data_IF_398109320171
#
_entry.id   IF_398109320171
#
_cell.length_a   1.000
_cell.length_b   1.000
_cell.length_c   1.000
_cell.angle_alpha   90.00
_cell.angle_beta   90.00
_cell.angle_gamma   90.00
#
_symmetry.space_group_name_H-M   'P 1'
#
loop_
_entity.id
_entity.type
_entity.pdbx_description
1 polymer ?
#
# COMPACT_ATOMS: atom_id res chain seq x y z
N UNK A 1 -45.51 38.83 16.11
CA UNK A 1 -45.21 38.30 17.59
C UNK A 1 -44.93 36.33 17.50
N UNK A 2 -45.50 36.46 16.83
CA UNK A 2 -45.70 34.46 16.67
C UNK A 2 -43.95 33.39 16.50
N UNK A 3 -43.90 34.32 15.28
CA UNK A 3 -41.95 33.90 14.70
C UNK A 3 -41.37 33.98 15.76
N UNK A 4 -41.25 35.28 16.76
CA UNK A 4 -40.28 35.16 17.63
C UNK A 4 -40.24 34.18 18.87
N UNK A 5 -41.95 34.21 19.23
CA UNK A 5 -41.57 33.22 20.73
C UNK A 5 -41.19 31.45 19.86
N UNK A 6 -41.69 31.12 18.45
CA UNK A 6 -41.94 30.64 18.08
C UNK A 6 -40.07 29.86 17.92
N UNK A 7 -39.40 30.89 17.54
CA UNK A 7 -37.77 30.79 17.22
C UNK A 7 -36.99 30.38 19.00
N UNK A 8 -37.52 31.19 19.71
CA UNK A 8 -37.23 31.04 21.31
C UNK A 8 -37.35 29.69 21.51
N UNK A 9 -38.60 29.09 21.43
CA UNK A 9 -39.05 28.02 22.29
C UNK A 9 -38.18 26.72 21.17
N UNK A 10 -37.86 27.05 19.69
CA UNK A 10 -37.12 25.79 19.25
C UNK A 10 -35.82 26.19 20.29
N UNK A 11 -35.17 27.08 19.99
CA UNK A 11 -33.64 27.09 20.68
C UNK A 11 -33.55 26.75 22.17
N UNK A 12 -34.48 26.77 22.86
CA UNK A 12 -34.87 26.29 24.10
C UNK A 12 -34.55 24.21 23.90
N UNK A 13 -35.33 23.95 23.16
CA UNK A 13 -36.05 22.77 22.95
C UNK A 13 -34.42 21.84 22.29
N UNK A 14 -33.76 23.07 20.93
CA UNK A 14 -32.09 22.55 21.04
C UNK A 14 -31.15 22.23 22.22
N UNK A 15 -31.20 23.39 22.82
CA UNK A 15 -30.52 23.10 24.09
C UNK A 15 -30.45 21.88 24.92
N UNK A 16 -32.01 21.86 25.72
CA UNK A 16 -32.41 20.85 26.60
C UNK A 16 -32.23 19.86 25.90
N UNK A 17 -32.21 19.24 24.14
CA UNK A 17 -31.80 18.31 23.46
C UNK A 17 -30.32 17.83 24.05
N UNK A 18 -29.26 18.64 23.41
CA UNK A 18 -28.22 18.27 24.00
C UNK A 18 -27.68 18.31 25.24
N UNK A 19 -28.30 18.99 26.26
CA UNK A 19 -28.04 18.43 27.41
C UNK A 19 -28.39 17.53 28.12
N UNK A 20 -30.06 16.66 27.32
CA UNK A 20 -29.85 14.96 27.70
C UNK A 20 -29.18 14.37 26.76
N UNK A 21 -28.60 14.41 25.70
CA UNK A 21 -27.70 13.63 25.41
C UNK A 21 -26.20 14.12 26.04
N UNK A 22 -26.10 14.87 26.00
CA UNK A 22 -24.21 15.15 27.10
C UNK A 22 -24.77 14.49 28.17
N UNK A 23 -25.80 14.81 29.16
CA UNK A 23 -25.83 13.88 30.40
C UNK A 23 -26.31 12.24 30.47
N UNK A 24 -27.14 12.10 29.00
CA UNK A 24 -26.99 10.18 29.15
C UNK A 24 -26.37 9.49 28.35
N UNK A 25 -26.11 10.58 27.36
CA UNK A 25 -24.92 9.56 26.06
C UNK A 25 -26.38 9.08 25.16
N UNK A 26 -25.55 9.44 23.78
CA UNK A 26 -26.15 9.32 22.75
C UNK A 26 -27.29 8.23 22.52
N UNK A 27 -26.84 6.51 22.34
CA UNK A 27 -26.96 5.12 22.63
C UNK A 27 -28.32 5.36 23.79
N UNK A 28 -27.95 5.57 24.48
CA UNK A 28 -29.40 5.72 25.59
C UNK A 28 -30.63 6.28 25.52
N UNK A 29 -29.99 8.02 24.94
CA UNK A 29 -31.40 8.24 24.81
C UNK A 29 -32.30 7.97 23.15
N UNK A 30 -31.08 6.84 21.88
CA UNK A 30 -32.22 6.45 20.89
C UNK A 30 -32.83 5.04 22.07
N UNK A 31 -32.24 4.21 22.75
CA UNK A 31 -33.21 3.42 22.96
C UNK A 31 -34.20 3.89 23.71
N UNK A 32 -33.97 4.84 24.95
CA UNK A 32 -35.38 4.88 25.56
C UNK A 32 -36.75 5.56 24.54
N UNK A 33 -35.88 6.43 23.68
CA UNK A 33 -36.90 7.18 22.47
C UNK A 33 -37.22 6.59 22.00
N UNK A 34 -37.03 4.87 21.36
CA UNK A 34 -37.41 3.80 20.59
C UNK A 34 -38.33 3.01 21.34
N UNK A 35 -38.03 2.64 22.57
CA UNK A 35 -39.28 1.87 23.36
C UNK A 35 -40.34 2.48 24.10
N UNK A 36 -40.27 4.01 24.26
CA UNK A 36 -41.22 4.79 23.94
C UNK A 36 -41.91 4.88 22.83
N UNK A 37 -41.66 4.33 21.93
CA UNK A 37 -42.61 4.27 20.46
C UNK A 37 -42.72 5.79 19.83
N UNK A 38 -40.85 6.27 19.65
CA UNK A 38 -40.73 7.47 19.23
C UNK A 38 -40.62 8.95 20.02
N UNK A 39 -40.31 9.99 19.59
CA UNK A 39 -40.03 11.73 20.06
C UNK A 39 -41.49 11.70 20.00
N UNK A 40 -42.11 12.28 20.67
CA UNK A 40 -43.79 12.79 21.06
C UNK A 40 -43.87 14.36 21.12
N UNK A 41 -42.41 15.25 22.02
CA UNK A 41 -42.36 16.63 21.84
C UNK A 41 -41.83 16.70 20.92
N UNK A 42 -41.40 18.54 21.30
CA UNK A 42 -40.48 19.00 20.29
C UNK A 42 -38.89 18.74 20.96
N UNK A 43 -38.97 18.85 22.23
CA UNK A 43 -37.61 18.47 22.85
C UNK A 43 -37.16 17.35 22.80
N UNK A 44 -37.82 16.20 22.74
CA UNK A 44 -37.64 15.26 22.42
C UNK A 44 -37.32 14.39 21.00
N UNK A 45 -38.02 15.51 19.81
CA UNK A 45 -37.39 15.42 18.37
C UNK A 45 -36.10 15.82 18.38
N UNK A 46 -35.83 17.03 19.05
CA UNK A 46 -33.87 17.80 18.84
C UNK A 46 -33.76 16.73 19.71
N UNK A 47 -33.86 15.95 20.96
CA UNK A 47 -32.86 15.47 21.64
C UNK A 47 -32.68 14.17 20.42
N UNK A 48 -33.59 12.93 19.84
CA UNK A 48 -33.84 12.11 19.32
C UNK A 48 -32.60 12.74 17.99
N UNK A 49 -32.77 13.70 17.31
CA UNK A 49 -31.87 14.47 15.95
C UNK A 49 -30.22 14.04 16.59
N UNK A 50 -30.32 14.98 17.91
CA UNK A 50 -28.60 15.04 18.50
C UNK A 50 -28.48 13.65 18.96
N UNK A 51 -29.22 12.52 19.15
CA UNK A 51 -28.66 11.46 19.30
C UNK A 51 -27.98 10.95 18.41
N UNK A 52 -28.93 10.63 17.29
CA UNK A 52 -28.68 10.39 16.02
C UNK A 52 -27.40 10.48 15.55
N UNK A 53 -27.16 12.08 15.21
CA UNK A 53 -25.91 12.37 14.76
C UNK A 53 -24.88 11.59 15.11
N UNK A 54 -24.76 12.40 16.45
CA UNK A 54 -23.77 11.35 17.37
C UNK A 54 -23.03 10.09 17.75
N UNK A 55 -24.67 9.04 17.77
CA UNK A 55 -24.29 8.04 17.72
C UNK A 55 -23.83 7.82 16.23
N UNK A 56 -24.19 8.29 15.10
CA UNK A 56 -23.74 7.63 13.58
C UNK A 56 -22.60 8.35 13.37
N UNK A 57 -21.85 9.51 14.59
CA UNK A 57 -20.24 9.73 14.20
C UNK A 57 -19.38 9.09 14.94
N UNK A 58 -20.24 8.48 16.04
CA UNK A 58 -19.40 7.39 16.91
C UNK A 58 -18.97 5.86 16.31
N UNK A 59 -20.64 5.17 15.25
CA UNK A 59 -20.02 4.19 14.67
C UNK A 59 -19.15 4.44 13.57
N UNK A 60 -19.75 5.81 12.92
CA UNK A 60 -18.65 6.27 11.52
C UNK A 60 -17.13 5.89 12.32
N UNK A 61 -16.64 6.41 13.32
CA UNK A 61 -15.27 6.56 13.71
C UNK A 61 -14.82 5.19 14.08
N UNK A 62 -15.71 4.62 14.96
CA UNK A 62 -15.13 2.73 15.49
C UNK A 62 -14.90 1.76 14.34
N UNK A 63 -16.03 2.03 13.25
CA UNK A 63 -15.77 1.70 12.08
C UNK A 63 -14.66 1.85 11.12
N UNK A 64 -14.50 3.02 10.99
CA UNK A 64 -13.21 3.35 10.53
C UNK A 64 -11.85 3.00 10.89
N UNK A 65 -11.61 3.22 12.26
CA UNK A 65 -10.59 2.68 13.42
C UNK A 65 -10.36 1.17 12.68
N UNK A 66 -11.26 0.51 12.94
CA UNK A 66 -11.82 -0.88 12.74
C UNK A 66 -10.48 -1.75 11.56
N UNK A 67 -11.35 -1.02 10.30
CA UNK A 67 -10.78 -1.32 9.28
C UNK A 67 -9.72 -0.68 8.82
N UNK A 68 -9.33 0.21 9.47
CA UNK A 68 -7.75 0.79 9.42
C UNK A 68 -6.91 0.22 9.96
N UNK A 69 -7.26 -0.68 11.36
CA UNK A 69 -6.53 -1.45 12.09
C UNK A 69 -6.23 -2.68 11.17
N UNK A 70 -7.26 -3.45 10.48
CA UNK A 70 -7.26 -4.72 9.93
C UNK A 70 -6.67 -4.55 8.88
N UNK A 71 -6.25 -3.66 8.15
CA UNK A 71 -5.39 -2.87 7.07
C UNK A 71 -3.85 -3.19 7.53
N UNK A 72 -3.55 -2.41 8.59
CA UNK A 72 -2.02 -2.13 9.02
C UNK A 72 -1.70 -3.04 9.51
N UNK A 73 -2.26 -4.35 10.23
CA UNK A 73 -2.14 -5.50 10.70
C UNK A 73 -1.80 -6.37 9.59
N UNK A 74 -2.72 -6.41 8.69
CA UNK A 74 -2.64 -7.49 7.36
C UNK A 74 -1.17 -6.78 7.00
N UNK A 75 -1.06 -6.02 6.62
CA UNK A 75 0.35 -5.57 6.11
C UNK A 75 1.83 -5.64 6.69
N UNK A 76 1.62 -5.65 8.07
CA UNK A 76 2.13 -5.66 9.04
C UNK A 76 2.61 -7.05 9.16
N UNK A 77 2.08 -7.93 9.27
CA UNK A 77 1.90 -9.48 9.46
C UNK A 77 1.74 -10.10 8.07
N UNK A 78 1.72 -9.73 7.33
CA UNK A 78 1.79 -9.66 5.49
C UNK A 78 0.43 -11.07 5.23
N UNK A 79 -0.63 -10.92 5.90
CA UNK A 79 -1.65 -11.64 6.02
C UNK A 79 -2.29 -11.66 4.72
N UNK A 80 -2.80 -13.11 4.07
CA UNK A 80 -3.28 -13.09 2.32
C UNK A 80 -4.34 -11.68 2.08
N UNK A 81 -4.67 -11.13 0.70
CA UNK A 81 -5.89 -10.72 0.74
C UNK A 81 -7.13 -11.20 0.97
N UNK A 82 -7.48 -12.72 0.78
CA UNK A 82 -8.38 -13.42 1.44
C UNK A 82 -8.96 -13.53 2.48
N UNK A 83 -7.55 -12.81 3.46
CA UNK A 83 -7.84 -13.49 5.01
C UNK A 83 -8.43 -11.77 5.22
N UNK A 84 -8.05 -11.03 4.63
CA UNK A 84 -8.48 -9.23 4.81
C UNK A 84 -9.78 -9.05 4.47
N UNK A 85 -10.00 -9.71 3.32
CA UNK A 85 -11.24 -9.60 2.75
C UNK A 85 -12.17 -10.32 3.38
N UNK A 86 -11.97 -11.16 4.26
CA UNK A 86 -12.73 -12.49 4.90
C UNK A 86 -13.16 -11.68 6.64
N UNK A 87 -11.67 -10.73 6.72
CA UNK A 87 -12.01 -9.40 7.94
C UNK A 87 -13.00 -8.45 7.81
N UNK A 88 -12.78 -7.83 6.79
CA UNK A 88 -13.45 -6.72 6.15
C UNK A 88 -15.20 -6.74 6.28
N UNK A 89 -15.12 -8.28 5.77
CA UNK A 89 -17.18 -8.51 5.39
C UNK A 89 -17.20 -8.87 6.98
N UNK A 90 -16.49 -9.39 7.89
CA UNK A 90 -17.21 -9.74 9.13
C UNK A 90 -17.35 -8.36 9.72
N UNK A 91 -16.55 -7.26 9.64
CA UNK A 91 -16.57 -5.94 10.20
C UNK A 91 -18.22 -4.90 9.45
N UNK A 92 -18.09 -5.39 7.85
CA UNK A 92 -19.17 -4.83 7.29
C UNK A 92 -20.46 -5.50 7.55
N UNK A 93 -20.74 -6.99 7.67
CA UNK A 93 -21.49 -7.69 8.40
C UNK A 93 -22.38 -7.33 9.74
N UNK A 94 -21.23 -6.95 10.31
CA UNK A 94 -21.77 -6.41 12.00
C UNK A 94 -22.55 -5.07 11.85
N UNK A 95 -22.26 -4.21 10.20
CA UNK A 95 -22.63 -2.82 10.63
C UNK A 95 -24.87 -2.87 10.73
N UNK A 96 -25.04 -3.72 10.29
CA UNK A 96 -26.93 -3.53 10.83
C UNK A 96 -27.63 -3.51 11.95
N UNK A 97 -26.23 -4.69 13.11
CA UNK A 97 -26.64 -4.43 14.07
C UNK A 97 -26.45 -3.04 15.41
N UNK A 98 -25.54 -2.36 14.50
CA UNK A 98 -24.76 -1.20 14.84
C UNK A 98 -25.73 0.11 14.68
N UNK A 99 -26.21 -0.29 13.61
CA UNK A 99 -26.93 1.40 12.91
C UNK A 99 -28.74 0.63 13.50
N UNK A 100 -28.95 -0.48 14.03
CA UNK A 100 -30.40 -0.98 14.35
C UNK A 100 -30.97 0.46 15.18
N UNK A 101 -30.35 1.19 16.19
CA UNK A 101 -31.60 2.38 16.83
C UNK A 101 -31.32 3.99 15.98
N UNK A 102 -30.70 3.79 14.81
CA UNK A 102 -30.60 4.94 14.24
C UNK A 102 -31.85 4.91 13.31
N UNK A 103 -32.09 6.34 13.30
CA UNK A 103 -33.41 6.56 12.18
C UNK A 103 -32.95 6.16 10.81
N UNK A 104 -34.02 5.25 10.14
CA UNK A 104 -33.74 4.57 8.43
C UNK A 104 -32.79 5.64 7.88
N UNK A 105 -33.10 6.65 7.76
CA UNK A 105 -32.35 7.59 6.86
C UNK A 105 -30.97 7.61 7.05
N UNK A 106 -30.48 8.11 8.11
CA UNK A 106 -29.07 7.69 8.59
C UNK A 106 -28.86 6.64 8.84
N UNK A 107 -29.40 5.70 9.06
CA UNK A 107 -28.53 4.32 8.57
C UNK A 107 -28.26 3.68 7.52
N UNK A 108 -29.31 4.18 6.43
CA UNK A 108 -29.04 4.17 5.18
C UNK A 108 -28.04 4.56 4.54
N UNK A 109 -27.77 6.12 4.85
CA UNK A 109 -26.41 6.82 4.80
C UNK A 109 -25.20 6.19 4.97
N UNK A 110 -24.89 6.15 6.24
CA UNK A 110 -24.39 5.94 7.38
C UNK A 110 -23.52 4.48 6.59
N UNK A 111 -24.64 3.22 6.32
CA UNK A 111 -24.33 2.20 5.59
C UNK A 111 -23.52 1.95 4.26
N UNK A 112 -23.89 3.23 3.54
CA UNK A 112 -23.49 3.47 2.43
C UNK A 112 -21.75 3.65 2.60
N UNK A 113 -22.12 4.95 3.11
CA UNK A 113 -20.98 5.78 3.52
C UNK A 113 -18.93 4.33 4.14
N UNK A 114 -19.68 3.58 5.01
CA UNK A 114 -19.15 2.50 5.52
C UNK A 114 -18.47 1.43 4.83
N UNK A 115 -19.53 1.02 3.72
CA UNK A 115 -19.63 -0.40 2.36
C UNK A 115 -18.62 0.50 1.74
N UNK A 116 -18.10 1.55 1.39
CA UNK A 116 -17.18 2.33 0.47
C UNK A 116 -16.07 2.43 1.30
N UNK A 117 -15.80 2.73 2.37
CA UNK A 117 -14.64 3.04 3.17
C UNK A 117 -13.81 1.15 2.96
N UNK A 118 -14.76 0.38 3.17
CA UNK A 118 -14.36 -0.98 3.26
C UNK A 118 -13.62 -1.61 2.06
N UNK A 119 -14.57 -0.91 0.73
CA UNK A 119 -14.08 -1.43 -0.31
C UNK A 119 -13.05 -0.44 -1.01
N UNK A 120 -12.68 0.51 -0.36
CA UNK A 120 -11.21 1.60 -0.47
C UNK A 120 -10.35 0.79 0.35
N UNK A 121 -10.48 0.50 1.23
CA UNK A 121 -9.86 -0.64 2.26
C UNK A 121 -8.90 -1.65 1.36
N UNK A 122 -10.07 -2.14 0.90
CA UNK A 122 -9.84 -3.17 0.01
C UNK A 122 -8.81 -3.00 -1.04
N UNK A 123 -9.06 -2.36 -1.40
CA UNK A 123 -8.65 -1.63 -2.95
C UNK A 123 -6.98 -1.54 -2.80
N UNK A 124 -6.79 -0.38 -1.40
CA UNK A 124 -5.53 -0.18 -1.17
C UNK A 124 -4.68 -1.42 -0.98
N UNK A 125 -5.25 -2.26 0.20
CA UNK A 125 -4.46 -3.44 0.36
C UNK A 125 -4.06 -4.52 -0.60
N UNK A 126 -5.15 -4.64 -1.68
CA UNK A 126 -4.50 -5.11 -2.96
C UNK A 126 -3.50 -4.71 -3.69
N UNK A 127 -3.63 -3.49 -3.79
CA UNK A 127 -2.56 -2.63 -4.25
C UNK A 127 -1.08 -2.94 -3.55
N UNK A 128 -1.32 -2.57 -1.81
CA UNK A 128 -0.15 -2.90 -1.71
C UNK A 128 0.63 -4.66 -1.50
N UNK A 129 -0.34 -5.15 -1.47
CA UNK A 129 0.35 -7.10 -1.72
C UNK A 129 0.46 -7.48 -3.32
N UNK A 130 -0.29 -6.48 -4.01
CA UNK A 130 0.59 -6.75 -5.58
C UNK A 130 2.23 -5.76 -5.62
N UNK A 131 2.22 -4.53 -4.99
CA UNK A 131 3.34 -4.60 -4.65
C UNK A 131 4.51 -5.07 -4.29
N UNK A 132 4.44 -5.49 -2.84
CA UNK A 132 4.97 -6.50 -2.20
C UNK A 132 5.87 -7.67 -2.98
N UNK A 133 4.72 -8.80 -3.86
CA UNK A 133 4.68 -9.71 -4.65
C UNK A 133 5.93 -9.47 -5.59
N UNK A 134 5.65 -8.41 -6.46
CA UNK A 134 6.61 -7.75 -7.48
C UNK A 134 7.91 -7.63 -6.74
N UNK A 135 8.17 -7.23 -5.69
CA UNK A 135 9.13 -6.45 -4.85
C UNK A 135 10.02 -7.82 -4.35
N UNK A 136 9.15 -8.93 -3.90
CA UNK A 136 9.76 -10.17 -3.43
C UNK A 136 10.39 -10.87 -4.66
N UNK A 137 9.26 -11.04 -5.38
CA UNK A 137 10.01 -11.21 -6.65
C UNK A 137 11.20 -11.18 -7.62
N UNK A 138 10.97 -9.94 -7.65
CA UNK A 138 12.62 -8.76 -7.58
C UNK A 138 14.25 -9.06 -6.91
N UNK A 139 13.40 -9.39 -5.91
CA UNK A 139 14.36 -9.77 -4.72
C UNK A 139 15.30 -10.95 -4.78
N UNK A 140 14.65 -12.01 -5.45
CA UNK A 140 14.72 -13.45 -5.61
C UNK A 140 15.62 -13.47 -6.69
N UNK A 141 14.79 -12.62 -7.78
CA UNK A 141 15.63 -12.49 -9.16
C UNK A 141 16.99 -11.75 -9.22
N UNK A 142 17.64 -11.15 -8.56
CA UNK A 142 18.57 -10.49 -8.02
C UNK A 142 19.75 -11.49 -7.76
N UNK A 143 19.82 -12.18 -7.40
CA UNK A 143 20.49 -13.74 -7.17
C UNK A 143 20.76 -14.60 -8.92
N UNK A 144 19.44 -14.43 -9.50
CA UNK A 144 19.91 -15.37 -10.54
C UNK A 144 20.30 -14.31 -11.92
N UNK A 145 20.43 -12.98 -11.74
CA UNK A 145 21.13 -11.68 -12.36
C UNK A 145 22.50 -11.87 -12.22
N UNK A 146 22.70 -11.74 -11.08
CA UNK A 146 24.22 -11.67 -10.28
C UNK A 146 24.95 -12.99 -10.92
N UNK A 147 24.38 -14.02 -10.91
CA UNK A 147 24.71 -15.67 -11.41
C UNK A 147 25.05 -15.19 -13.09
N UNK A 148 24.16 -14.91 -13.49
CA UNK A 148 24.33 -15.09 -15.15
C UNK A 148 25.38 -13.32 -15.03
N UNK A 149 25.51 -12.58 -14.37
CA UNK A 149 26.53 -11.32 -14.63
C UNK A 149 27.92 -12.16 -14.40
N UNK A 150 28.37 -12.86 -13.30
CA UNK A 150 29.11 -13.39 -13.08
C UNK A 150 29.78 -14.50 -14.23
N UNK A 151 28.64 -15.13 -15.04
CA UNK A 151 28.69 -16.12 -16.08
C UNK A 151 29.27 -15.23 -16.95
N UNK A 152 28.99 -13.87 -17.31
CA UNK A 152 28.99 -12.97 -18.36
C UNK A 152 30.63 -12.95 -18.36
N UNK A 153 30.82 -12.27 -17.15
CA UNK A 153 32.44 -11.84 -16.77
C UNK A 153 33.82 -13.34 -17.12
N UNK A 154 33.39 -14.13 -16.69
CA UNK A 154 34.01 -15.42 -16.80
C UNK A 154 34.04 -16.06 -18.46
N UNK A 155 33.32 -15.70 -19.07
CA UNK A 155 33.46 -15.81 -20.38
C UNK A 155 34.29 -14.49 -20.84
N UNK A 156 34.10 -13.40 -20.59
CA UNK A 156 34.53 -12.53 -20.91
C UNK A 156 36.02 -12.56 -20.80
N UNK A 157 36.76 -12.95 -19.30
CA UNK A 157 38.30 -13.39 -18.86
C UNK A 157 38.47 -14.43 -19.79
N UNK A 158 37.88 -15.42 -20.14
CA UNK A 158 38.23 -16.93 -20.82
C UNK A 158 38.81 -16.80 -22.41
N UNK A 159 37.83 -15.30 -23.00
CA UNK A 159 37.53 -15.00 -24.51
C UNK A 159 39.81 -14.54 -24.35
N UNK A 160 40.49 -15.27 -25.37
CA UNK A 160 41.27 -13.96 -25.95
C UNK A 160 41.34 -13.06 -26.78
N UNK A 161 40.54 -13.08 -27.71
CA UNK A 161 40.30 -12.51 -28.76
C UNK A 161 39.33 -10.95 -28.55
N UNK A 162 39.99 -9.68 -28.23
CA UNK A 162 39.44 -8.72 -27.88
C UNK A 162 37.99 -8.53 -29.01
N UNK A 163 37.90 -8.59 -30.13
CA UNK A 163 36.29 -8.66 -30.84
C UNK A 163 35.08 -9.71 -30.31
N UNK A 164 35.83 -11.07 -30.14
CA UNK A 164 34.93 -11.83 -29.40
C UNK A 164 34.35 -11.95 -28.00
N UNK A 165 35.36 -11.29 -27.42
CA UNK A 165 35.36 -11.05 -26.16
C UNK A 165 34.20 -9.86 -25.82
N UNK A 166 34.44 -8.68 -26.81
CA UNK A 166 33.05 -7.88 -26.61
C UNK A 166 31.86 -7.97 -26.87
N UNK A 167 31.74 -8.88 -28.21
CA UNK A 167 30.45 -9.19 -28.87
C UNK A 167 30.10 -10.54 -27.73
N UNK A 168 30.40 -11.23 -27.02
CA UNK A 168 29.97 -12.14 -25.78
C UNK A 168 29.48 -11.47 -24.50
N UNK A 169 30.12 -10.21 -24.12
CA UNK A 169 29.60 -9.02 -23.59
C UNK A 169 28.54 -8.35 -23.74
N UNK A 170 28.11 -8.22 -25.15
CA UNK A 170 27.12 -7.25 -25.49
C UNK A 170 26.23 -8.39 -25.62
N UNK A 171 26.31 -9.41 -25.98
CA UNK A 171 25.05 -10.62 -26.18
C UNK A 171 24.73 -10.92 -24.60
N UNK A 172 25.61 -11.27 -23.59
CA UNK A 172 25.22 -11.23 -22.33
C UNK A 172 24.28 -10.71 -21.70
N UNK A 173 24.98 -9.48 -21.54
CA UNK A 173 24.29 -8.17 -21.46
C UNK A 173 22.85 -7.92 -21.87
N UNK A 174 22.50 -7.96 -23.29
CA UNK A 174 21.51 -7.97 -23.32
C UNK A 174 20.90 -9.26 -23.40
N UNK A 175 21.03 -10.35 -22.65
CA UNK A 175 20.12 -11.65 -22.21
C UNK A 175 19.79 -11.03 -20.67
N UNK A 176 20.74 -10.20 -20.10
CA UNK A 176 20.42 -10.13 -18.52
C UNK A 176 19.15 -8.98 -18.45
N UNK A 177 19.42 -8.12 -19.56
CA UNK A 177 18.44 -6.85 -19.70
C UNK A 177 17.02 -6.98 -20.07
N UNK A 178 17.08 -8.07 -20.89
CA UNK A 178 15.71 -8.81 -21.52
C UNK A 178 15.01 -8.97 -20.15
N UNK A 179 15.90 -10.17 -19.73
CA UNK A 179 15.49 -10.62 -18.41
C UNK A 179 15.13 -9.87 -17.46
N UNK A 180 15.59 -9.28 -16.99
CA UNK A 180 15.65 -7.75 -15.87
C UNK A 180 14.00 -6.94 -16.34
N UNK A 181 13.80 -6.70 -17.39
CA UNK A 181 12.97 -6.08 -18.45
C UNK A 181 11.37 -7.13 -18.16
N UNK A 182 11.19 -8.05 -18.30
CA UNK A 182 10.79 -9.52 -18.16
C UNK A 182 10.05 -9.40 -16.69
N UNK A 183 10.76 -9.10 -15.85
CA UNK A 183 10.66 -9.14 -14.67
C UNK A 183 10.35 -7.86 -13.60
N UNK A 184 9.86 -6.53 -14.89
CA UNK A 184 9.69 -5.39 -14.26
C UNK A 184 10.45 -4.29 -14.19
N UNK A 185 11.55 -4.73 -14.30
CA UNK A 185 12.84 -3.61 -13.56
C UNK A 185 12.33 -2.63 -14.00
N UNK A 186 12.98 -1.11 -13.17
CA UNK A 186 13.00 -0.33 -14.10
C UNK A 186 14.10 0.23 -14.52
N UNK A 187 14.27 1.13 -16.16
CA UNK A 187 15.00 1.03 -16.76
C UNK A 187 16.73 2.06 -16.20
N UNK A 188 15.89 3.19 -15.29
CA UNK A 188 17.10 3.55 -14.67
C UNK A 188 18.62 2.43 -13.80
N UNK A 189 17.57 0.58 -13.44
CA UNK A 189 18.07 0.03 -12.76
C UNK A 189 18.92 -1.26 -13.82
N UNK A 190 18.23 -1.17 -14.87
CA UNK A 190 18.77 -1.80 -16.22
C UNK A 190 20.13 -1.08 -16.33
N UNK A 191 19.73 -0.14 -16.91
CA UNK A 191 21.30 0.95 -17.43
C UNK A 191 22.34 0.48 -16.56
N UNK A 192 22.18 1.05 -15.21
CA UNK A 192 23.45 0.68 -14.13
C UNK A 192 23.65 -0.53 -14.27
N UNK A 193 23.08 -1.91 -14.88
CA UNK A 193 23.60 -2.77 -14.16
C UNK A 193 24.53 -2.94 -15.33
N UNK A 194 23.95 -2.87 -16.87
CA UNK A 194 24.29 -2.92 -18.01
C UNK A 194 26.50 -2.02 -18.18
N UNK A 195 26.17 -1.11 -17.67
CA UNK A 195 27.41 -0.40 -17.19
C UNK A 195 28.49 -0.71 -15.95
N UNK A 196 27.86 -1.63 -14.57
CA UNK A 196 28.57 -2.15 -14.43
C UNK A 196 29.42 -2.98 -14.86
N UNK A 197 28.72 -3.74 -15.49
CA UNK A 197 28.94 -5.26 -16.50
C UNK A 197 29.96 -4.93 -17.08
N UNK A 198 30.05 -3.89 -17.88
CA UNK A 198 30.80 -3.55 -19.26
C UNK A 198 32.09 -2.74 -18.18
N UNK A 199 31.90 -2.51 -17.78
CA UNK A 199 32.92 -1.55 -16.84
C UNK A 199 33.88 -2.70 -15.89
N UNK A 200 33.20 -3.79 -15.40
CA UNK A 200 33.81 -5.22 -14.80
C UNK A 200 34.42 -5.94 -15.72
N UNK A 201 33.86 -6.19 -17.02
CA UNK A 201 34.56 -6.99 -18.50
C UNK A 201 35.43 -6.08 -18.96
N UNK A 202 35.44 -5.06 -19.16
CA UNK A 202 36.69 -4.72 -19.24
C UNK A 202 37.66 -4.67 -18.18
N UNK A 203 37.87 -4.02 -17.27
CA UNK A 203 38.96 -3.94 -15.90
C UNK A 203 39.67 -5.68 -16.15
N UNK A 204 38.56 -7.23 -16.14
CA UNK A 204 38.88 -7.96 -15.24
C UNK A 204 39.44 -8.92 -16.76
N UNK A 205 38.92 -8.22 -17.76
CA UNK A 205 39.61 -8.76 -19.61
C UNK A 205 40.92 -8.10 -19.63
N UNK A 206 41.26 -6.98 -19.19
CA UNK A 206 42.46 -6.59 -18.81
C UNK A 206 43.49 -7.12 -17.97
N UNK A 207 42.41 -7.68 -16.83
CA UNK A 207 43.82 -8.01 -15.77
C UNK A 207 44.15 -9.21 -16.56
N UNK A 208 43.10 -10.08 -16.95
CA UNK A 208 43.65 -11.73 -17.33
C UNK A 208 44.73 -11.16 -18.63
N UNK A 209 44.56 -10.40 -19.25
CA UNK A 209 45.45 -10.32 -20.67
C UNK A 209 46.90 -9.75 -20.23
N UNK A 210 46.72 -9.30 -18.75
CA UNK A 210 48.38 -8.70 -18.67
C UNK A 210 48.88 -10.08 -17.82
N UNK A 211 47.95 -10.71 -17.16
CA UNK A 211 48.06 -12.14 -16.11
C UNK A 211 49.27 -13.33 -17.31
N UNK A 212 48.24 -13.16 -18.42
CA UNK A 212 49.17 -14.14 -19.33
C UNK A 212 50.48 -13.95 -20.19
N UNK A 213 50.92 -12.54 -19.94
CA UNK A 213 52.02 -11.99 -20.48
C UNK A 213 53.13 -13.23 -19.32
N UNK A 214 53.92 -13.17 -20.77
CA UNK A 214 54.94 -14.68 -19.83
C UNK A 214 56.40 -13.57 -19.60
N UNK A 215 56.51 -12.58 -19.88
CA UNK A 215 57.76 -12.15 -19.68
C UNK A 215 57.44 -10.52 -19.04
N UNK A 216 58.58 -9.94 -18.09
CA UNK A 216 58.57 -8.47 -17.14
C UNK A 216 58.44 -7.60 -18.45
N UNK A 217 59.11 -7.63 -19.30
CA UNK A 217 59.05 -6.62 -20.92
C UNK A 217 57.99 -6.64 -21.21
N UNK A 218 57.18 -7.42 -21.41
CA UNK A 218 55.62 -7.52 -22.23
C UNK A 218 55.01 -6.92 -21.26
N UNK A 219 54.93 -7.29 -20.14
CA UNK A 219 54.32 -6.93 -19.23
C UNK A 219 54.38 -5.26 -18.85
N UNK A 220 55.60 -4.72 -19.19
CA UNK A 220 55.64 -3.51 -19.26
C UNK A 220 54.91 -2.67 -20.05
N UNK A 221 55.56 -3.01 -21.36
CA UNK A 221 55.11 -2.69 -22.68
C UNK A 221 53.51 -2.19 -22.78
N UNK A 222 52.68 -3.87 -21.86
CA UNK A 222 51.40 -3.18 -22.35
C UNK A 222 50.66 -2.25 -21.11
N UNK A 223 51.42 -2.17 -20.14
CA UNK A 223 51.23 -0.88 -19.35
C UNK A 223 51.27 0.28 -20.07
N UNK A 224 52.25 0.50 -20.64
CA UNK A 224 52.93 1.32 -21.28
C UNK A 224 51.50 1.97 -22.12
N UNK A 225 51.50 1.09 -22.70
CA UNK A 225 50.16 1.07 -24.15
C UNK A 225 49.07 1.57 -23.42
N UNK A 226 48.56 1.29 -22.00
CA UNK A 226 47.00 1.04 -21.24
C UNK A 226 47.36 2.78 -20.63
N UNK A 227 48.12 3.40 -20.48
CA UNK A 227 48.40 4.80 -20.16
C UNK A 227 48.59 5.77 -21.34
N UNK A 228 48.80 5.62 -22.74
CA UNK A 228 48.75 6.27 -23.76
C UNK A 228 47.36 6.64 -24.50
#
# INVERSE_FOLDING_TARGET
>A
MSDFVFKEQQLQAQQRGREIVGEMGAQPVLERLSQAGGPTTIGEREAYSVANRVAAAEIETDARQEINRIVTEGQSAGRSLSQIQAQLADVTDGFPASLANLDPETAGLLRNQLTNVANQAQIRYSSWASSRANREMQGRALVGISERQAEVLRRAASTQDPAERAAAVDQGIADIAGYMRGLQFGEAQISRMILTTREQAATDGTIAAFQRLGSLEEQQAFLTNLME
#
